data_IF_774395783627
#
_entry.id   IF_774395783627
#
_cell.length_a   1.000
_cell.length_b   1.000
_cell.length_c   1.000
_cell.angle_alpha   90.00
_cell.angle_beta   90.00
_cell.angle_gamma   90.00
#
_symmetry.space_group_name_H-M   'P 1'
#
loop_
_entity.id
_entity.type
_entity.pdbx_description
1 polymer ?
#
# COMPACT_ATOMS: atom_id res chain seq x y z
N UNK A 1 8.11 6.83 -17.07
CA UNK A 1 8.09 7.07 -15.76
C UNK A 1 7.46 6.38 -14.57
N UNK A 2 6.09 6.69 -14.75
CA UNK A 2 5.12 6.21 -13.56
C UNK A 2 4.59 4.25 -14.18
N UNK A 3 4.84 3.94 -15.28
CA UNK A 3 4.88 2.95 -15.83
C UNK A 3 6.26 1.82 -15.57
N UNK A 4 7.15 2.91 -15.31
CA UNK A 4 8.44 1.88 -15.08
C UNK A 4 8.80 1.11 -13.96
N UNK A 5 8.32 1.87 -12.82
CA UNK A 5 8.28 1.48 -11.15
C UNK A 5 6.67 0.39 -11.11
N UNK A 6 6.99 -0.66 -10.42
CA UNK A 6 6.25 -1.73 -10.46
C UNK A 6 5.93 -1.64 -9.14
N UNK A 7 4.51 -2.38 -8.55
CA UNK A 7 4.13 -2.12 -7.25
C UNK A 7 3.61 -3.79 -6.95
N UNK A 8 3.92 -4.87 -5.91
CA UNK A 8 3.26 -6.19 -6.10
C UNK A 8 1.83 -6.19 -6.18
N UNK A 9 0.63 -7.21 -7.12
CA UNK A 9 -0.12 -7.11 -6.80
C UNK A 9 -1.14 -7.52 -5.11
N UNK A 10 -0.38 -7.82 -4.25
CA UNK A 10 -0.89 -7.88 -2.90
C UNK A 10 -1.30 -6.61 -2.43
N UNK A 11 -1.52 -5.43 -3.30
CA UNK A 11 -2.30 -4.10 -2.77
C UNK A 11 -3.69 -3.94 -3.63
N UNK A 12 -3.86 -5.46 -4.59
CA UNK A 12 -5.29 -5.60 -4.93
C UNK A 12 -6.22 -6.02 -3.82
N UNK A 13 -5.88 -6.69 -3.56
CA UNK A 13 -6.21 -7.44 -1.96
C UNK A 13 -6.80 -6.44 -0.82
N UNK A 14 -6.02 -4.97 -0.83
CA UNK A 14 -6.61 -4.38 0.16
C UNK A 14 -7.91 -3.66 -0.51
N UNK A 15 -7.79 -3.28 -1.55
CA UNK A 15 -8.89 -3.12 -2.38
C UNK A 15 -10.25 -4.17 -2.19
N UNK A 16 -10.29 -5.39 -2.57
CA UNK A 16 -10.84 -6.22 -2.54
C UNK A 16 -11.51 -6.64 -1.07
N UNK A 17 -10.71 -6.75 -0.14
CA UNK A 17 -10.91 -6.68 1.31
C UNK A 17 -11.83 -5.74 1.30
N UNK A 18 -11.39 -4.66 1.41
CA UNK A 18 -12.24 -3.26 1.60
C UNK A 18 -13.57 -3.31 1.08
N UNK A 19 -14.17 -3.96 0.08
CA UNK A 19 -15.09 -3.62 -0.88
C UNK A 19 -16.19 -4.74 -0.37
N UNK A 20 -15.27 -5.66 0.10
CA UNK A 20 -16.08 -6.84 0.80
C UNK A 20 -16.42 -6.48 2.12
N UNK A 21 -16.04 -6.00 3.04
CA UNK A 21 -15.73 -5.92 4.58
C UNK A 21 -17.13 -4.45 4.49
N UNK A 22 -16.90 -3.48 3.66
CA UNK A 22 -17.61 -2.23 3.59
C UNK A 22 -19.08 -2.44 2.79
N UNK A 23 -19.59 -4.05 2.05
CA UNK A 23 -20.84 -4.38 1.58
C UNK A 23 -20.81 -3.61 0.56
N UNK A 24 -19.54 -3.35 -0.35
CA UNK A 24 -19.50 -2.20 -1.63
C UNK A 24 -20.06 -3.00 -2.45
N UNK A 25 -20.87 -2.93 -3.51
CA UNK A 25 -20.77 -3.47 -4.52
C UNK A 25 -20.64 -2.76 -6.52
N UNK A 26 -19.56 -3.23 -6.51
CA UNK A 26 -19.00 -2.44 -8.25
C UNK A 26 -18.64 -3.59 -8.71
N UNK A 27 -19.54 -4.22 -9.49
CA UNK A 27 -19.25 -5.56 -10.71
C UNK A 27 -18.19 -5.40 -11.50
N UNK A 28 -17.89 -4.25 -12.06
CA UNK A 28 -16.86 -4.06 -13.52
C UNK A 28 -15.93 -3.51 -12.62
N UNK A 29 -15.68 -2.63 -11.35
CA UNK A 29 -14.66 -2.65 -10.53
C UNK A 29 -14.05 -3.98 -10.28
N UNK A 30 -14.36 -4.63 -9.42
CA UNK A 30 -13.97 -5.91 -8.67
C UNK A 30 -13.87 -7.10 -10.21
N UNK A 31 -14.59 -6.96 -11.25
CA UNK A 31 -13.90 -7.99 -12.13
C UNK A 31 -12.86 -7.52 -12.58
N UNK A 32 -12.25 -6.05 -12.73
CA UNK A 32 -10.92 -5.22 -12.94
C UNK A 32 -10.08 -5.96 -11.89
N UNK A 33 -9.99 -5.48 -10.26
CA UNK A 33 -9.34 -6.31 -9.39
C UNK A 33 -8.70 -7.52 -9.98
N UNK A 34 -10.40 -8.23 -10.02
CA UNK A 34 -9.83 -10.06 -10.00
C UNK A 34 -8.89 -10.31 -11.19
N UNK A 35 -9.18 -9.53 -12.46
CA UNK A 35 -8.17 -9.52 -13.54
C UNK A 35 -6.48 -8.69 -13.45
N UNK A 36 -6.50 -8.12 -12.72
CA UNK A 36 -5.23 -7.38 -12.43
C UNK A 36 -4.38 -8.61 -11.14
N UNK A 37 -5.23 -8.95 -10.27
CA UNK A 37 -4.98 -9.74 -9.43
C UNK A 37 -4.08 -10.94 -9.97
N UNK A 38 -4.61 -11.66 -11.12
CA UNK A 38 -3.67 -12.47 -11.87
C UNK A 38 -1.92 -12.43 -12.03
N UNK A 39 -2.01 -10.97 -12.08
CA UNK A 39 -0.36 -10.68 -12.71
C UNK A 39 0.36 -10.64 -10.95
N UNK A 40 1.75 -10.79 -11.52
CA UNK A 40 2.40 -10.86 -10.00
C UNK A 40 2.72 -9.81 -10.04
N UNK A 41 2.58 -8.17 -10.59
CA UNK A 41 2.98 -6.94 -9.94
C UNK A 41 1.85 -6.19 -11.10
N UNK A 42 2.03 -5.00 -10.75
CA UNK A 42 1.29 -2.87 -11.82
C UNK A 42 1.88 -2.19 -11.76
N UNK A 43 1.99 -1.65 -12.75
CA UNK A 43 2.95 -0.06 -12.47
C UNK A 43 1.66 0.75 -11.48
N UNK A 44 2.68 1.65 -10.81
CA UNK A 44 2.63 2.62 -10.12
C UNK A 44 1.26 3.28 -10.66
N UNK A 45 1.20 3.25 -11.79
CA UNK A 45 0.27 4.64 -12.68
C UNK A 45 -0.99 3.65 -12.83
N UNK A 46 -1.24 2.17 -13.22
CA UNK A 46 -2.48 1.37 -12.82
C UNK A 46 -3.10 1.19 -11.65
N UNK A 47 -1.79 1.40 -10.44
CA UNK A 47 -2.47 1.55 -8.55
C UNK A 47 -2.96 2.78 -8.51
N UNK A 48 -2.69 3.63 -8.96
CA UNK A 48 -3.01 5.28 -8.96
C UNK A 48 -4.35 5.54 -9.50
N UNK A 49 -4.56 4.82 -10.65
CA UNK A 49 -5.96 5.11 -11.43
C UNK A 49 -6.69 4.46 -10.47
N UNK A 50 -6.17 3.15 -10.09
CA UNK A 50 -7.46 2.02 -9.65
C UNK A 50 -7.97 3.25 -7.98
N UNK A 51 -7.02 3.55 -7.23
CA UNK A 51 -7.58 4.86 -6.46
C UNK A 51 -8.61 5.67 -6.46
N UNK A 52 -8.22 6.49 -7.47
CA UNK A 52 -8.78 7.42 -8.45
C UNK A 52 -10.01 6.72 -8.89
N UNK A 53 -10.36 6.24 -9.57
CA UNK A 53 -11.22 5.23 -10.00
C UNK A 53 -12.33 5.13 -9.34
N UNK A 54 -11.44 4.36 -7.60
CA UNK A 54 -12.53 3.74 -6.84
C UNK A 54 -12.89 5.00 -5.78
N UNK A 55 -12.26 6.51 -5.35
CA UNK A 55 -12.78 7.22 -5.01
C UNK A 55 -13.93 8.26 -5.81
N UNK A 56 -14.04 8.35 -7.22
CA UNK A 56 -14.80 8.73 -8.16
C UNK A 56 -15.90 8.24 -7.79
N UNK A 57 -16.02 6.84 -8.06
CA UNK A 57 -17.42 5.82 -7.83
C UNK A 57 -17.77 5.94 -6.48
N UNK A 58 -16.96 5.67 -5.63
CA UNK A 58 -17.77 6.16 -3.80
C UNK A 58 -17.97 7.55 -3.10
N UNK A 59 -17.05 8.30 -3.74
CA UNK A 59 -17.29 10.01 -3.10
C UNK A 59 -16.98 9.85 -1.65
N UNK A 60 -16.45 9.21 -1.22
CA UNK A 60 -15.79 9.04 -0.23
C UNK A 60 -14.60 10.09 0.13
N UNK A 61 -15.03 10.75 1.25
CA UNK A 61 -13.57 11.47 1.61
C UNK A 61 -12.69 10.90 2.67
N UNK A 62 -11.41 11.60 2.15
CA UNK A 62 -9.74 10.13 2.32
C UNK A 62 -10.21 9.24 2.40
N UNK A 63 -10.60 8.61 1.09
CA UNK A 63 -10.89 7.17 0.73
C UNK A 63 -9.11 6.29 1.15
N UNK A 64 -8.22 7.01 0.77
CA UNK A 64 -7.24 6.18 1.16
C UNK A 64 -7.15 6.26 2.67
N UNK A 65 -7.32 6.92 4.07
CA UNK A 65 -7.09 7.17 5.27
C UNK A 65 -8.51 5.70 5.39
N UNK A 66 -9.39 5.40 4.80
CA UNK A 66 -10.62 4.66 5.29
C UNK A 66 -9.99 3.05 4.60
N UNK A 67 -9.77 2.91 3.25
CA UNK A 67 -9.19 1.48 3.19
C UNK A 67 -8.08 1.32 3.73
N UNK A 68 -7.28 2.13 4.18
CA UNK A 68 -5.92 1.96 4.95
C UNK A 68 -6.09 1.09 6.24
N UNK A 69 -7.24 1.57 7.06
CA UNK A 69 -7.53 1.09 8.29
C UNK A 69 -7.94 -0.22 8.11
N UNK A 70 -8.34 -0.63 7.19
CA UNK A 70 -8.98 -1.74 7.10
C UNK A 70 -7.89 -2.72 6.17
N UNK A 71 -7.01 -2.62 5.93
CA UNK A 71 -4.88 -3.29 5.64
C UNK A 71 -5.00 -4.22 7.49
N UNK A 72 -4.25 -5.39 6.82
CA UNK A 72 -4.07 -5.97 7.93
C UNK A 72 -2.74 -6.66 8.08
N UNK A 73 -2.22 -7.02 8.97
CA UNK A 73 -0.75 -7.64 8.62
C UNK A 73 -0.75 -8.88 7.37
N UNK A 74 -1.66 -9.79 7.74
CA UNK A 74 -2.24 -10.58 6.75
C UNK A 74 -2.37 -10.47 5.28
N UNK A 75 -2.61 -9.28 4.91
CA UNK A 75 -2.69 -8.49 3.77
C UNK A 75 -1.47 -7.96 3.24
N UNK A 76 -0.57 -8.16 3.93
CA UNK A 76 0.77 -7.23 3.54
C UNK A 76 1.71 -8.76 2.66
N UNK A 77 1.31 -9.96 2.50
CA UNK A 77 2.50 -10.85 1.79
C UNK A 77 3.50 -11.08 3.12
N UNK A 78 4.75 -11.69 2.29
CA UNK A 78 5.70 -11.73 3.18
C UNK A 78 6.17 -10.85 3.88
N UNK A 79 6.45 -9.41 3.75
CA UNK A 79 6.10 -8.13 5.15
C UNK A 79 5.66 -8.45 5.76
N UNK A 80 4.27 -8.65 5.63
CA UNK A 80 3.34 -9.25 6.68
C UNK A 80 3.76 -9.90 7.70
N UNK A 81 4.37 -11.52 6.78
CA UNK A 81 3.83 -12.02 7.87
C UNK A 81 5.62 -11.91 8.95
N UNK A 82 6.50 -11.09 8.04
CA UNK A 82 7.73 -10.64 8.78
C UNK A 82 7.45 -9.71 10.03
N UNK A 83 6.25 -8.89 10.08
CA UNK A 83 6.02 -7.78 10.83
C UNK A 83 5.59 -8.55 11.91
N UNK A 84 4.48 -9.72 11.89
CA UNK A 84 4.09 -10.86 12.86
C UNK A 84 5.00 -11.51 13.62
N UNK A 85 5.81 -11.98 13.18
CA UNK A 85 7.21 -12.32 13.56
C UNK A 85 8.26 -11.44 14.90
N UNK A 86 8.18 -10.06 14.17
CA UNK A 86 8.78 -8.68 15.04
C UNK A 86 8.74 -8.92 16.35
N UNK A 87 9.83 -8.88 17.42
CA UNK A 87 9.50 -9.18 18.67
C UNK A 87 8.77 -7.32 19.40
N UNK A 88 9.00 -6.82 18.46
CA UNK A 88 9.03 -5.58 19.03
C UNK A 88 8.97 -4.11 17.39
N UNK A 89 8.45 -2.70 17.44
CA UNK A 89 8.39 -2.02 16.39
C UNK A 89 9.82 -1.83 15.89
N UNK A 90 10.87 -2.11 16.81
CA UNK A 90 11.96 -1.74 15.97
C UNK A 90 12.60 -3.08 14.82
N UNK A 91 12.50 -3.79 15.37
CA UNK A 91 13.24 -5.00 14.83
C UNK A 91 11.85 -5.33 13.26
N UNK A 92 10.41 -4.85 13.67
CA UNK A 92 9.60 -4.25 12.66
C UNK A 92 9.45 -3.53 11.12
N UNK A 93 9.93 -2.71 11.93
CA UNK A 93 10.53 -1.16 10.82
C UNK A 93 12.03 -1.47 10.41
N UNK A 94 12.71 -2.21 10.94
CA UNK A 94 14.56 -3.03 10.40
C UNK A 94 13.84 -4.08 9.05
N UNK A 95 13.12 -4.68 9.27
CA UNK A 95 12.94 -5.90 8.59
C UNK A 95 11.83 -5.30 7.48
N UNK A 96 10.70 -3.99 7.81
CA UNK A 96 10.31 -3.08 6.44
C UNK A 96 11.75 -2.36 5.55
N UNK A 97 12.66 -1.68 6.35
CA UNK A 97 13.48 -1.19 5.45
C UNK A 97 14.13 -2.24 4.44
N UNK A 98 14.57 -3.64 5.17
CA UNK A 98 15.51 -4.55 4.24
C UNK A 98 14.58 -5.03 3.35
N UNK A 99 13.39 -5.23 3.57
CA UNK A 99 12.60 -6.04 2.51
C UNK A 99 11.52 -5.48 1.97
N UNK A 100 11.67 -3.61 1.67
CA UNK A 100 10.41 -2.94 1.09
C UNK A 100 10.78 -3.20 -0.23
N UNK A 101 11.47 -3.71 -1.11
CA UNK A 101 11.36 -4.02 -2.25
C UNK A 101 10.74 -5.08 -2.84
N UNK A 102 10.52 -5.84 -1.78
CA UNK A 102 9.77 -6.81 -2.23
C UNK A 102 8.04 -6.84 -2.47
N UNK A 103 7.88 -5.62 -2.04
CA UNK A 103 6.76 -4.88 -2.38
C UNK A 103 6.55 -4.22 -3.89
N UNK A 104 7.17 -3.34 -3.82
CA UNK A 104 7.61 -2.28 -4.74
C UNK A 104 9.20 -1.86 -4.98
N UNK A 105 8.95 -1.46 -6.46
CA UNK A 105 10.10 -0.91 -7.11
C UNK A 105 10.47 0.40 -7.06
N UNK A 106 10.78 1.46 -6.53
CA UNK A 106 10.88 2.54 -6.56
C UNK A 106 11.72 3.31 -5.52
N UNK A 107 12.23 4.21 -5.21
CA UNK A 107 13.01 4.69 -3.58
C UNK A 107 12.38 4.40 -2.94
N UNK A 108 13.28 3.87 -1.25
CA UNK A 108 13.51 3.23 -0.87
C UNK A 108 12.94 3.97 0.59
N UNK A 109 12.21 3.64 1.53
CA UNK A 109 12.28 4.09 2.69
C UNK A 109 13.29 3.99 3.53
N UNK A 110 13.68 5.83 4.12
CA UNK A 110 14.76 5.76 5.23
C UNK A 110 14.24 5.73 6.61
N UNK A 111 14.66 4.66 7.21
CA UNK A 111 14.33 4.56 8.71
C UNK A 111 15.66 5.20 9.72
N UNK A 112 15.45 6.27 10.51
CA UNK A 112 16.66 6.57 11.26
C UNK A 112 16.15 6.95 12.53
N UNK A 113 16.99 6.45 13.32
CA UNK A 113 16.55 6.76 15.00
C UNK A 113 16.92 7.98 14.94
N UNK A 114 16.11 9.06 15.63
CA UNK A 114 16.27 10.94 16.01
C UNK A 114 16.89 10.65 17.46
N UNK A 115 16.27 9.64 18.29
CA UNK A 115 16.81 10.21 19.53
C UNK A 115 15.98 8.61 20.04
N UNK A 116 16.22 8.61 21.80
CA UNK A 116 15.78 6.80 22.04
C UNK A 116 14.61 6.62 22.36
N UNK A 117 13.95 7.45 21.64
CA UNK A 117 12.03 7.44 21.60
C UNK A 117 12.00 7.51 20.44
N UNK A 118 12.15 8.33 19.36
CA UNK A 118 12.14 8.58 18.36
C UNK A 118 12.68 8.05 17.03
N UNK A 119 11.94 7.41 15.96
CA UNK A 119 12.30 7.13 14.83
C UNK A 119 11.82 7.82 13.74
N UNK A 120 12.50 8.20 12.09
CA UNK A 120 11.23 8.61 11.46
C UNK A 120 11.47 7.55 10.02
N UNK A 121 10.86 7.60 9.37
CA UNK A 121 10.38 7.07 8.53
C UNK A 121 10.52 8.12 7.41
N UNK A 122 11.57 8.19 6.35
CA UNK A 122 10.88 9.24 5.39
C UNK A 122 11.20 8.76 3.98
N UNK A 123 10.16 8.79 2.87
CA UNK A 123 9.64 8.90 1.63
C UNK A 123 10.15 9.92 1.08
N UNK A 124 11.11 9.49 -0.33
CA UNK A 124 11.29 10.61 -1.19
C UNK A 124 10.71 10.32 -2.45
N UNK A 125 9.73 10.59 -3.17
CA UNK A 125 9.05 10.14 -4.06
C UNK A 125 9.72 10.27 -5.48
N UNK A 126 9.68 8.83 -6.14
CA UNK A 126 10.85 9.36 -7.17
C UNK A 126 10.47 10.04 -8.64
N UNK A 127 9.13 10.63 -8.36
CA UNK A 127 8.54 11.35 -9.75
C UNK A 127 8.39 13.09 -9.36
N UNK A 128 8.69 13.51 -7.97
CA UNK A 128 8.89 15.00 -7.84
C UNK A 128 7.26 15.02 -6.98
N UNK A 129 6.41 14.17 -7.26
CA UNK A 129 4.90 14.07 -6.66
C UNK A 129 4.58 13.05 -5.96
N UNK A 130 3.20 12.49 -4.85
CA UNK A 130 2.82 11.13 -4.94
C UNK A 130 1.30 11.32 -4.96
N UNK A 131 0.71 10.39 -4.96
CA UNK A 131 -0.71 10.26 -5.25
C UNK A 131 -0.97 10.48 -3.85
N UNK A 132 -1.75 11.46 -3.24
CA UNK A 132 -2.44 11.73 -1.83
C UNK A 132 -3.29 10.29 -1.50
N UNK A 133 -4.23 9.77 -1.93
CA UNK A 133 -4.41 8.51 -2.17
C UNK A 133 -3.85 7.43 -1.12
N UNK A 134 -2.95 7.16 -2.44
CA UNK A 134 -1.66 5.82 -2.17
C UNK A 134 -1.12 6.67 -0.94
N UNK A 135 -0.66 7.71 -0.22
CA UNK A 135 -0.28 8.20 0.68
C UNK A 135 -0.95 7.90 2.14
N UNK A 136 -1.99 8.64 1.88
CA UNK A 136 -3.00 8.02 2.97
C UNK A 136 -3.09 7.13 3.31
N UNK A 137 -3.53 6.13 1.94
CA UNK A 137 -3.66 4.41 2.55
C UNK A 137 -2.32 3.78 3.07
N UNK A 138 -0.64 4.35 2.52
CA UNK A 138 0.53 3.82 2.98
C UNK A 138 0.59 4.06 4.72
N UNK A 139 0.17 5.45 4.94
CA UNK A 139 0.09 6.27 6.51
C UNK A 139 -0.77 5.25 7.04
N UNK A 140 -1.64 4.98 6.80
CA UNK A 140 -3.13 5.08 7.93
C UNK A 140 -2.52 2.66 8.40
N UNK A 141 -1.88 2.56 7.14
CA UNK A 141 -1.71 1.12 7.20
C UNK A 141 -0.38 0.46 8.06
N UNK A 142 0.39 1.48 8.65
CA UNK A 142 1.42 1.32 9.19
C UNK A 142 0.99 1.43 10.59
#
# INVERSE_FOLDING_TARGET
MLNDFFITRDVIGFLQNYLNISNIDLPLYSKKLDELSLKQQMSFQQWWDLLDELETELKIPALGLEVGRHIKVEHCGVLGYLFRTSRNLREALLCFKRFQRLIYAGSQAEVKQVNSKTLSVIWNPDFGYSSRLSDELLLTSM
#
